data_IF_380387350576
#
_entry.id   IF_380387350576
#
_cell.length_a   1.000
_cell.length_b   1.000
_cell.length_c   1.000
_cell.angle_alpha   90.00
_cell.angle_beta   90.00
_cell.angle_gamma   90.00
#
_symmetry.space_group_name_H-M   'P 1'
#
loop_
_entity.id
_entity.type
_entity.pdbx_description
1 polymer ?
#
# COMPACT_ATOMS: atom_id res chain seq x y z
N UNK A 1 -9.13 -18.77 9.79
CA UNK A 1 -9.92 -17.67 10.19
C UNK A 1 -8.48 -16.63 10.12
N UNK A 2 -8.63 -15.61 10.23
CA UNK A 2 -7.81 -14.34 10.38
C UNK A 2 -8.24 -13.36 11.68
N UNK A 3 -7.11 -12.78 12.62
CA UNK A 3 -7.80 -12.18 13.41
C UNK A 3 -7.12 -10.39 13.54
N UNK A 4 -8.35 -9.58 14.33
CA UNK A 4 -8.13 -8.49 14.15
C UNK A 4 -7.19 -7.96 15.24
N UNK A 5 -6.26 -6.58 15.42
CA UNK A 5 -5.12 -6.32 15.91
C UNK A 5 -5.64 -4.99 15.53
N UNK A 6 -7.04 -4.51 16.91
CA UNK A 6 -6.98 -3.36 17.13
C UNK A 6 -5.96 -2.17 17.68
N UNK A 7 -6.24 -1.21 17.36
CA UNK A 7 -5.13 0.10 18.07
C UNK A 7 -3.61 -0.20 18.05
N UNK A 8 -3.33 -1.09 16.92
CA UNK A 8 -1.80 -0.73 16.55
C UNK A 8 -0.99 0.17 16.48
N UNK A 9 -1.56 1.33 15.54
CA UNK A 9 -1.28 2.81 15.38
C UNK A 9 -2.25 3.97 16.43
N UNK A 10 -1.72 4.61 16.75
CA UNK A 10 -2.04 5.68 17.43
C UNK A 10 -2.90 6.85 16.24
N UNK A 11 -3.67 7.79 16.36
CA UNK A 11 -4.15 8.51 15.29
C UNK A 11 -2.88 9.20 14.45
N UNK A 12 -1.89 9.54 15.82
CA UNK A 12 -0.72 10.65 15.57
C UNK A 12 -0.04 10.03 14.70
N UNK A 13 0.43 8.68 14.89
CA UNK A 13 1.28 7.67 14.17
C UNK A 13 0.67 7.88 12.88
N UNK A 14 -0.44 7.36 12.60
CA UNK A 14 -1.58 7.16 11.28
C UNK A 14 -1.16 8.16 10.71
N UNK A 15 -1.22 9.39 10.74
CA UNK A 15 -1.35 10.53 10.01
C UNK A 15 0.01 11.39 9.92
N UNK A 16 0.86 10.68 10.24
CA UNK A 16 3.03 11.09 10.10
C UNK A 16 3.19 9.63 9.02
N UNK A 17 2.86 8.65 9.21
CA UNK A 17 3.31 7.47 7.92
C UNK A 17 2.03 8.26 6.72
N UNK A 18 0.96 9.25 6.54
CA UNK A 18 0.17 9.11 5.52
C UNK A 18 1.12 9.98 4.71
N UNK A 19 1.55 11.29 5.90
CA UNK A 19 2.18 12.41 5.06
C UNK A 19 3.30 11.74 4.70
N UNK A 20 4.24 10.85 5.10
CA UNK A 20 5.52 10.73 4.56
C UNK A 20 4.64 9.74 2.93
N UNK A 21 4.11 9.06 2.99
CA UNK A 21 3.50 8.17 1.99
C UNK A 21 3.25 8.63 0.88
N UNK A 22 2.22 10.06 1.37
CA UNK A 22 2.09 10.93 0.10
C UNK A 22 3.35 11.95 -0.72
N UNK A 23 4.26 11.61 0.26
CA UNK A 23 5.48 12.23 -0.40
C UNK A 23 6.11 11.67 -1.11
N UNK A 24 5.67 10.04 -1.42
CA UNK A 24 6.59 9.11 -2.84
C UNK A 24 5.93 9.43 -3.80
N UNK A 25 6.73 8.55 -5.03
CA UNK A 25 6.21 8.88 -6.11
C UNK A 25 5.47 6.89 -6.05
N UNK A 26 4.65 6.82 -6.51
CA UNK A 26 3.83 5.79 -6.36
C UNK A 26 3.77 5.22 -8.02
N UNK A 27 4.39 3.97 -8.36
CA UNK A 27 4.05 3.44 -9.59
C UNK A 27 2.90 2.48 -10.25
N UNK A 28 2.36 1.79 -11.20
CA UNK A 28 1.61 1.28 -11.47
C UNK A 28 2.36 -0.13 -10.95
N UNK A 29 1.17 -0.95 -9.75
CA UNK A 29 1.44 -2.08 -9.58
C UNK A 29 1.68 -3.23 -10.81
N UNK A 30 1.47 -3.34 -11.54
CA UNK A 30 1.59 -4.50 -13.09
C UNK A 30 3.19 -4.24 -13.07
N UNK A 31 4.05 -3.38 -12.95
CA UNK A 31 5.52 -3.60 -13.16
C UNK A 31 6.18 -4.62 -12.10
N UNK A 32 5.93 -5.01 -11.21
CA UNK A 32 6.10 -6.08 -10.12
C UNK A 32 5.12 -7.46 -10.55
N UNK A 33 4.32 -7.58 -11.35
CA UNK A 33 3.16 -8.78 -11.77
C UNK A 33 3.56 -9.17 -12.97
N UNK A 34 3.83 -10.56 -12.73
CA UNK A 34 4.66 -11.48 -13.68
C UNK A 34 2.66 -11.42 -14.96
N UNK A 35 3.00 -11.69 -15.87
CA UNK A 35 2.09 -11.72 -16.95
C UNK A 35 0.98 -11.92 -16.87
N UNK A 36 0.46 -13.12 -16.21
CA UNK A 36 -1.22 -13.17 -15.76
C UNK A 36 -1.50 -12.61 -14.78
N UNK A 37 -1.11 -12.26 -13.51
CA UNK A 37 -1.15 -11.06 -12.69
C UNK A 37 -1.29 -9.67 -13.32
N UNK A 38 -0.61 -9.18 -14.13
CA UNK A 38 -0.66 -8.15 -14.52
C UNK A 38 -1.91 -7.82 -15.29
N UNK A 39 -2.67 -8.40 -15.74
CA UNK A 39 -4.08 -8.63 -16.30
C UNK A 39 -5.13 -8.18 -15.42
N UNK A 40 -4.62 -8.55 -14.14
CA UNK A 40 -5.87 -8.47 -13.34
C UNK A 40 -5.87 -6.98 -12.26
N UNK A 41 -4.23 -6.82 -12.00
CA UNK A 41 -3.79 -6.07 -10.92
C UNK A 41 -4.08 -4.54 -11.47
N UNK A 42 -4.50 -4.11 -10.89
CA UNK A 42 -4.87 -2.29 -10.80
C UNK A 42 -4.88 -1.88 -9.70
N UNK A 43 -3.76 -0.94 -9.21
CA UNK A 43 -3.55 -0.91 -7.85
C UNK A 43 -2.62 0.30 -8.54
N UNK A 44 -1.78 1.12 -7.64
CA UNK A 44 -0.55 2.24 -7.37
C UNK A 44 0.34 0.99 -5.90
N UNK A 45 1.53 1.15 -6.32
CA UNK A 45 2.07 0.31 -4.83
C UNK A 45 3.85 1.70 -5.25
N UNK A 46 4.61 1.71 -3.58
CA UNK A 46 5.35 2.32 -3.53
C UNK A 46 6.47 1.44 -4.52
N UNK A 47 7.23 2.09 -5.60
CA UNK A 47 8.47 1.41 -6.24
C UNK A 47 9.17 0.01 -5.52
#
# INVERSE_FOLDING_TARGET
MLLHIPGLFSREEVQRIREALEQTEWADGKITAGFQSARAKHNLQLP
#
